data_IF_459130194560
#
_entry.id   IF_459130194560
#
_cell.length_a   1.000
_cell.length_b   1.000
_cell.length_c   1.000
_cell.angle_alpha   90.00
_cell.angle_beta   90.00
_cell.angle_gamma   90.00
#
_symmetry.space_group_name_H-M   'P 1'
#
loop_
_entity.id
_entity.type
_entity.pdbx_description
1 polymer ?
#
# COMPACT_ATOMS: atom_id res chain seq x y z
N UNK A 1 7.06 -0.70 6.01
CA UNK A 1 5.68 -0.62 5.79
C UNK A 1 5.52 0.58 6.70
N UNK A 2 6.20 1.65 6.94
CA UNK A 2 5.54 1.96 8.57
C UNK A 2 4.20 3.00 8.29
N UNK A 3 4.46 4.04 7.28
CA UNK A 3 3.25 4.62 7.14
C UNK A 3 1.86 3.97 6.76
N UNK A 4 1.87 2.80 6.39
CA UNK A 4 0.64 2.22 6.13
C UNK A 4 -0.12 1.64 7.91
N UNK A 5 1.09 1.14 8.83
CA UNK A 5 0.92 1.00 9.61
C UNK A 5 0.21 2.08 10.51
N UNK A 6 0.88 3.14 10.89
CA UNK A 6 0.41 4.42 11.31
C UNK A 6 -1.03 4.72 11.19
N UNK A 7 -0.92 4.77 9.58
CA UNK A 7 -2.93 5.03 8.80
C UNK A 7 -3.51 3.91 9.34
N UNK A 8 -3.51 3.17 9.36
CA UNK A 8 -4.21 1.76 9.67
C UNK A 8 -4.52 2.07 11.19
N UNK A 9 -3.63 2.34 12.17
CA UNK A 9 -3.86 2.36 13.50
C UNK A 9 -5.02 3.91 13.45
N UNK A 10 -4.54 5.03 12.91
CA UNK A 10 -5.79 6.20 13.19
C UNK A 10 -7.28 5.35 12.19
N UNK A 11 -7.39 4.68 11.44
CA UNK A 11 -8.50 4.28 10.93
C UNK A 11 -9.38 3.20 11.74
N UNK A 12 -8.05 2.04 12.48
CA UNK A 12 -8.78 1.34 13.45
C UNK A 12 -9.40 1.82 14.94
N UNK A 13 -8.79 3.10 15.06
CA UNK A 13 -9.02 3.88 16.20
C UNK A 13 -9.88 4.83 16.29
N UNK A 14 -11.05 4.73 15.19
CA UNK A 14 -12.04 5.16 14.85
C UNK A 14 -12.30 6.45 13.83
N UNK A 15 -11.04 7.16 13.41
CA UNK A 15 -10.89 8.23 12.41
C UNK A 15 -11.62 7.81 11.10
N UNK A 16 -12.78 8.75 11.29
CA UNK A 16 -13.38 8.83 9.77
C UNK A 16 -13.31 10.13 8.80
N UNK A 17 -11.74 10.86 9.08
CA UNK A 17 -11.11 12.40 8.15
C UNK A 17 -10.56 11.48 7.20
N UNK A 18 -10.16 10.12 7.66
CA UNK A 18 -9.57 9.38 5.99
C UNK A 18 -10.54 9.02 5.02
N UNK A 19 -10.48 9.38 4.54
CA UNK A 19 -11.48 9.04 3.38
C UNK A 19 -10.93 7.56 2.03
N UNK A 20 -9.56 7.90 1.67
CA UNK A 20 -8.37 6.88 0.91
C UNK A 20 -7.29 7.10 1.34
N UNK A 21 -6.62 6.39 0.81
CA UNK A 21 -4.83 5.80 0.75
C UNK A 21 -4.79 5.52 -0.97
N UNK A 22 -3.17 6.29 -0.93
CA UNK A 22 -2.86 6.13 -2.29
C UNK A 22 -1.35 5.30 -2.06
N UNK A 23 -1.02 4.60 -3.06
CA UNK A 23 -0.21 3.20 -2.81
C UNK A 23 0.64 3.11 -4.19
N UNK A 24 2.13 3.01 -4.54
CA UNK A 24 2.74 2.92 -5.56
C UNK A 24 3.66 1.43 -4.80
N UNK A 25 2.99 0.38 -6.12
CA UNK A 25 2.83 -0.75 -5.98
C UNK A 25 3.03 -1.03 -7.56
N UNK A 26 4.13 -2.22 -7.62
CA UNK A 26 4.59 -2.91 -8.85
C UNK A 26 4.58 -4.44 -8.53
N UNK A 27 4.21 -5.34 -9.36
CA UNK A 27 5.01 -6.80 -9.63
C UNK A 27 5.88 -7.06 -8.81
N UNK A 28 7.41 -6.38 -8.98
CA UNK A 28 8.71 -6.18 -8.69
C UNK A 28 8.51 -4.92 -7.81
N UNK A 29 9.61 -5.07 -6.60
CA UNK A 29 10.00 -3.90 -5.60
C UNK A 29 10.97 -3.15 -6.61
N UNK A 30 10.62 -1.92 -6.18
CA UNK A 30 12.00 -1.01 -6.68
C UNK A 30 11.68 -0.25 -7.68
N UNK A 31 12.77 -0.05 -8.51
CA UNK A 31 12.53 0.75 -9.56
C UNK A 31 13.85 0.13 -10.63
N UNK A 32 14.01 0.33 -12.15
CA UNK A 32 15.35 -0.09 -12.83
C UNK A 32 15.30 1.70 -13.61
N UNK A 33 16.61 1.87 -14.44
CA UNK A 33 16.91 2.79 -14.75
C UNK A 33 16.30 1.83 -16.83
N UNK A 34 15.71 3.03 -17.54
CA UNK A 34 16.19 2.13 -18.73
C UNK A 34 17.72 1.95 -19.62
N UNK A 35 17.53 0.77 -20.23
CA UNK A 35 19.00 0.77 -20.95
C UNK A 35 18.76 0.68 -22.07
N UNK A 36 19.00 1.57 -22.73
CA UNK A 36 19.21 1.44 -23.96
C UNK A 36 17.86 1.58 -24.58
N UNK A 37 16.86 2.39 -24.15
CA UNK A 37 15.35 1.89 -24.08
C UNK A 37 14.99 1.64 -24.10
N UNK A 38 15.27 0.37 -22.97
CA UNK A 38 14.65 -1.22 -22.83
C UNK A 38 14.37 -0.92 -21.04
N UNK A 39 13.52 -1.72 -20.49
CA UNK A 39 13.55 -2.47 -19.27
C UNK A 39 13.91 -3.81 -19.31
N UNK A 40 14.78 -4.14 -18.22
CA UNK A 40 15.24 -5.36 -18.05
C UNK A 40 14.17 -6.22 -17.47
N UNK A 41 13.83 -5.58 -16.61
CA UNK A 41 13.42 -6.58 -15.63
C UNK A 41 11.44 -6.00 -15.75
N UNK A 42 10.83 -6.86 -16.38
CA UNK A 42 9.49 -7.40 -16.50
C UNK A 42 8.54 -6.95 -15.40
N UNK A 43 7.79 -5.75 -15.23
CA UNK A 43 6.68 -5.59 -13.63
C UNK A 43 7.53 -4.72 -12.68
N UNK A 44 8.84 -4.12 -12.97
CA UNK A 44 9.71 -3.64 -12.36
C UNK A 44 9.15 -1.67 -12.48
N UNK A 45 9.28 -0.52 -11.79
CA UNK A 45 8.94 0.22 -11.88
C UNK A 45 10.07 1.30 -12.70
N UNK A 46 10.17 1.78 -13.86
CA UNK A 46 11.03 2.53 -14.91
C UNK A 46 10.91 4.68 -13.94
N UNK A 47 10.22 4.73 -13.19
CA UNK A 47 10.36 5.70 -12.20
C UNK A 47 10.62 5.91 -10.76
N UNK A 48 9.31 6.01 -10.13
CA UNK A 48 9.43 6.02 -8.71
C UNK A 48 9.49 4.27 -8.13
N UNK A 49 10.39 4.50 -7.22
CA UNK A 49 10.61 3.05 -6.33
C UNK A 49 9.16 2.22 -5.82
N UNK A 50 8.23 1.35 -6.46
CA UNK A 50 7.33 0.56 -5.95
C UNK A 50 7.07 -0.48 -4.72
N UNK A 51 6.35 -0.63 -3.96
CA UNK A 51 6.31 -2.02 -3.33
C UNK A 51 5.99 -3.62 -4.07
N UNK A 52 6.86 -4.18 -3.53
CA UNK A 52 6.55 -5.84 -4.82
C UNK A 52 4.91 -6.12 -4.47
N UNK A 53 4.94 -6.98 -4.88
CA UNK A 53 3.34 -7.87 -5.15
C UNK A 53 2.90 -8.89 -3.76
N UNK A 54 3.83 -9.26 -2.93
CA UNK A 54 3.66 -9.78 -1.81
C UNK A 54 3.49 -8.46 -0.77
N UNK A 55 4.25 -7.75 -0.45
CA UNK A 55 3.66 -6.14 0.06
C UNK A 55 2.16 -5.85 -0.21
N UNK A 56 2.41 -5.65 -1.38
CA UNK A 56 0.85 -4.83 -1.78
C UNK A 56 -0.43 -5.82 -1.49
N UNK A 57 -0.46 -7.23 -1.12
CA UNK A 57 -1.27 -8.08 -0.29
C UNK A 57 -1.16 -7.85 1.00
N UNK A 58 0.14 -7.75 1.58
CA UNK A 58 -0.10 -7.84 2.87
C UNK A 58 -0.46 -6.04 3.64
N UNK A 59 -0.30 -5.33 2.82
CA UNK A 59 -0.73 -3.86 2.74
C UNK A 59 -2.31 -3.85 2.60
N UNK A 60 -3.08 -4.41 1.46
CA UNK A 60 -4.38 -4.28 1.38
C UNK A 60 -5.24 -4.97 2.30
N UNK A 61 -4.36 -6.40 2.58
CA UNK A 61 -5.14 -6.75 3.92
C UNK A 61 -5.24 -5.91 5.14
N UNK A 62 -3.82 -5.53 6.04
CA UNK A 62 -3.92 -4.60 6.66
C UNK A 62 -5.09 -3.22 6.72
N UNK A 63 -4.93 -2.87 5.83
CA UNK A 63 -5.87 -1.83 5.38
C UNK A 63 -7.79 -2.14 5.83
N UNK A 64 -7.81 -3.64 5.12
CA UNK A 64 -8.92 -4.05 5.71
C UNK A 64 -9.45 -4.36 6.71
N UNK A 65 -8.69 -4.79 7.49
CA UNK A 65 -8.79 -5.03 8.86
C UNK A 65 -9.11 -4.11 9.94
N UNK A 66 -7.85 -2.90 9.36
CA UNK A 66 -8.56 -1.41 10.31
C UNK A 66 -9.51 -0.98 9.62
N UNK A 67 -10.24 -1.11 8.69
CA UNK A 67 -11.37 -0.59 8.19
C UNK A 67 -12.78 -1.17 8.92
N UNK A 68 -12.29 -3.22 8.93
CA UNK A 68 -13.33 -3.69 9.95
C UNK A 68 -13.19 -3.41 11.04
N UNK A 69 -12.23 -2.80 11.94
CA UNK A 69 -11.71 -2.31 13.30
C UNK A 69 -12.93 -1.51 13.60
N UNK A 70 -12.83 -0.51 13.01
CA UNK A 70 -13.37 0.59 12.73
C UNK A 70 -14.46 0.67 12.75
N UNK A 71 -15.01 0.10 12.21
CA UNK A 71 -17.14 -0.53 11.66
C UNK A 71 -17.42 -0.87 12.98
N UNK A 72 -16.79 -2.14 13.60
CA UNK A 72 -17.08 -2.51 14.87
C UNK A 72 -17.09 -1.80 15.86
N UNK A 73 -15.96 -1.01 15.88
CA UNK A 73 -16.13 0.10 17.14
C UNK A 73 -17.37 1.09 17.23
N UNK A 74 -17.86 1.26 15.73
CA UNK A 74 -18.91 2.25 15.90
C UNK A 74 -20.22 1.74 15.98
N UNK A 75 -20.84 0.70 16.04
CA UNK A 75 -21.86 -0.80 16.27
C UNK A 75 -22.39 -0.53 17.36
N UNK A 76 -22.20 0.58 18.53
CA UNK A 76 -22.66 0.75 20.11
C UNK A 76 -23.35 1.66 20.03
#
# INVERSE_FOLDING_TARGET
MDVCQDVCNQIASGSKQIFGVMVESHLVEGRQDLVDGKAQTYGQSITDACIGWEDSERLLQQLSDAVIARRKATSN
#
